data_IF_071660197575
#
_entry.id   IF_071660197575
#
_cell.length_a   1.000
_cell.length_b   1.000
_cell.length_c   1.000
_cell.angle_alpha   90.00
_cell.angle_beta   90.00
_cell.angle_gamma   90.00
#
_symmetry.space_group_name_H-M   'P 1'
#
loop_
_entity.id
_entity.type
_entity.pdbx_description
1 polymer ?
#
# COMPACT_ATOMS: atom_id res chain seq x y z
N UNK A 1 -17.23 23.33 10.63
CA UNK A 1 -16.38 22.73 11.11
C UNK A 1 -15.48 21.38 10.60
N UNK A 2 -16.84 20.33 10.59
CA UNK A 2 -16.39 18.88 9.71
C UNK A 2 -15.88 19.18 8.45
N UNK A 3 -16.80 20.14 7.55
CA UNK A 3 -16.51 19.98 6.58
C UNK A 3 -15.30 20.73 5.64
N UNK A 4 -14.75 21.86 6.98
CA UNK A 4 -13.40 22.37 6.79
C UNK A 4 -12.15 21.76 6.56
N UNK A 5 -12.07 20.86 8.18
CA UNK A 5 -11.07 19.62 8.03
C UNK A 5 -10.75 18.94 7.61
N UNK A 6 -12.56 18.50 6.66
CA UNK A 6 -12.14 16.97 5.39
C UNK A 6 -11.56 17.82 4.29
N UNK A 7 -11.58 19.12 4.32
CA UNK A 7 -11.10 19.56 2.71
C UNK A 7 -9.39 19.80 2.96
N UNK A 8 -9.38 20.53 3.93
CA UNK A 8 -8.00 20.84 4.65
C UNK A 8 -7.22 19.34 4.56
N UNK A 9 -7.81 18.43 5.11
CA UNK A 9 -7.06 17.02 4.76
C UNK A 9 -6.68 16.82 3.15
N UNK A 10 -8.23 16.87 2.59
CA UNK A 10 -7.88 16.38 1.09
C UNK A 10 -6.81 17.55 0.26
N UNK A 11 -6.87 18.28 0.90
CA UNK A 11 -5.57 19.91 0.37
C UNK A 11 -4.44 19.03 0.41
N UNK A 12 -3.99 18.45 1.60
CA UNK A 12 -3.19 18.27 2.24
C UNK A 12 -2.44 17.12 1.10
N UNK A 13 -3.33 15.78 1.06
CA UNK A 13 -3.25 14.81 0.71
C UNK A 13 -3.22 14.85 -1.24
N UNK A 14 -3.69 15.62 -1.57
CA UNK A 14 -3.35 16.21 -2.97
C UNK A 14 -2.27 17.35 -3.05
N UNK A 15 -1.19 17.92 -2.19
CA UNK A 15 -0.36 18.47 -2.28
C UNK A 15 1.32 16.96 -2.05
N UNK A 16 0.59 15.87 -1.64
CA UNK A 16 1.46 15.09 -1.43
C UNK A 16 1.67 13.97 -2.38
N UNK A 17 0.35 14.31 -3.00
CA UNK A 17 0.04 12.97 -4.29
C UNK A 17 1.32 13.72 -5.70
N UNK A 18 0.70 15.05 -5.48
CA UNK A 18 1.81 16.29 -6.01
C UNK A 18 3.35 15.72 -6.37
N UNK A 19 4.12 16.03 -5.02
CA UNK A 19 5.08 15.55 -4.73
C UNK A 19 5.61 14.41 -4.73
N UNK A 20 4.77 13.68 -4.42
CA UNK A 20 5.26 12.13 -4.91
C UNK A 20 5.55 12.06 -6.96
N UNK A 21 4.23 12.77 -7.58
CA UNK A 21 4.49 12.12 -8.55
C UNK A 21 5.69 13.38 -9.61
N UNK A 22 5.88 14.01 -9.13
CA UNK A 22 7.02 14.71 -9.27
C UNK A 22 8.08 14.35 -8.34
N UNK A 23 8.10 13.68 -7.34
CA UNK A 23 9.17 12.67 -7.25
C UNK A 23 9.79 12.08 -8.13
N UNK A 24 8.32 10.96 -7.96
CA UNK A 24 8.96 9.53 -8.89
C UNK A 24 9.61 10.05 -10.39
N UNK A 25 8.39 10.88 -11.14
CA UNK A 25 9.60 11.66 -12.40
C UNK A 25 10.92 12.00 -12.23
N UNK A 26 10.94 12.88 -11.11
CA UNK A 26 12.74 12.80 -10.99
C UNK A 26 13.82 11.36 -10.79
N UNK A 27 13.00 10.80 -9.77
CA UNK A 27 13.48 9.61 -9.56
C UNK A 27 14.25 8.68 -11.01
N UNK A 28 13.24 8.85 -11.81
CA UNK A 28 13.17 7.74 -13.37
C UNK A 28 14.51 8.67 -14.24
N UNK A 29 14.80 9.98 -13.99
CA UNK A 29 15.64 10.87 -14.65
C UNK A 29 16.99 10.44 -13.83
N UNK A 30 17.25 10.00 -12.32
CA UNK A 30 18.71 10.01 -11.85
C UNK A 30 19.10 8.93 -12.47
N UNK A 31 20.12 8.53 -12.42
CA UNK A 31 21.25 7.35 -13.18
C UNK A 31 21.80 6.96 -11.83
N UNK A 32 21.92 7.37 -10.83
CA UNK A 32 23.00 7.47 -9.51
C UNK A 32 21.88 6.56 -8.52
N UNK A 33 22.84 5.13 -8.11
CA UNK A 33 21.56 4.90 -7.37
C UNK A 33 21.49 4.93 -6.24
N UNK A 34 22.44 5.34 -5.77
CA UNK A 34 22.55 6.03 -4.18
C UNK A 34 21.86 7.20 -4.01
N UNK A 35 21.56 8.01 -4.78
CA UNK A 35 20.54 8.92 -4.73
C UNK A 35 19.59 8.65 -5.39
N UNK A 36 19.10 7.67 -6.29
CA UNK A 36 17.87 7.51 -6.18
C UNK A 36 17.31 6.32 -4.97
N UNK A 37 18.43 5.96 -4.07
CA UNK A 37 17.63 5.20 -3.25
C UNK A 37 17.54 6.45 -2.30
N UNK A 38 18.39 7.25 -2.25
CA UNK A 38 17.69 8.74 -0.67
C UNK A 38 16.84 9.12 -1.55
N UNK A 39 16.44 9.44 -2.53
CA UNK A 39 15.16 9.93 -3.49
C UNK A 39 14.12 9.57 -2.80
N UNK A 40 13.57 7.71 -2.77
CA UNK A 40 13.18 6.71 -2.76
C UNK A 40 12.64 6.30 -1.25
N UNK A 41 13.68 6.80 -0.24
CA UNK A 41 13.28 6.67 0.98
C UNK A 41 12.66 8.08 1.56
N UNK A 42 12.62 9.61 1.27
CA UNK A 42 11.81 10.72 1.33
C UNK A 42 10.79 10.58 0.34
N UNK A 43 11.06 9.61 -0.74
CA UNK A 43 8.57 9.78 -1.24
C UNK A 43 8.52 8.38 -0.36
N UNK A 44 8.95 7.49 0.18
CA UNK A 44 8.57 6.67 0.89
C UNK A 44 8.10 7.09 2.32
N UNK A 45 8.49 8.20 2.95
CA UNK A 45 8.21 8.62 4.12
C UNK A 45 6.55 9.71 3.76
N UNK A 46 6.87 10.61 2.76
CA UNK A 46 5.73 11.07 1.93
C UNK A 46 4.70 10.22 1.65
N UNK A 47 4.73 8.70 1.14
CA UNK A 47 3.35 7.98 1.13
C UNK A 47 3.26 7.58 2.62
N UNK A 48 3.97 7.47 3.68
CA UNK A 48 3.65 7.40 4.97
C UNK A 48 2.44 8.03 5.94
N UNK A 49 3.00 9.13 5.16
CA UNK A 49 1.96 10.66 5.63
C UNK A 49 1.38 10.92 4.94
N UNK A 50 0.71 10.72 3.56
CA UNK A 50 -0.15 10.32 2.97
C UNK A 50 -1.60 9.33 3.17
N UNK A 51 -0.79 7.72 3.70
CA UNK A 51 -1.67 7.25 4.53
C UNK A 51 -2.23 7.25 5.73
N UNK A 52 -1.23 8.14 6.64
CA UNK A 52 -2.01 9.08 7.73
C UNK A 52 -3.17 9.84 7.86
N UNK A 53 -3.07 10.70 6.48
CA UNK A 53 -3.96 11.44 6.56
C UNK A 53 -5.42 11.11 6.15
N UNK A 54 -5.29 9.97 4.80
CA UNK A 54 -6.01 9.25 4.02
C UNK A 54 -7.04 8.48 5.69
N UNK A 55 -6.31 7.49 6.52
CA UNK A 55 -6.99 7.25 7.82
C UNK A 55 -7.56 8.44 8.71
N UNK A 56 -6.79 9.74 8.51
CA UNK A 56 -7.51 10.68 9.36
C UNK A 56 -9.06 11.69 8.55
N UNK A 57 -8.92 11.30 7.21
CA UNK A 57 -9.85 11.69 6.39
C UNK A 57 -11.19 10.53 6.89
N UNK A 58 -10.95 9.41 7.07
CA UNK A 58 -11.70 8.53 6.81
C UNK A 58 -12.63 8.33 8.46
N UNK A 59 -11.42 9.03 9.68
CA UNK A 59 -12.24 9.14 10.66
C UNK A 59 -13.10 10.34 10.75
N UNK A 60 -12.60 11.29 10.06
CA UNK A 60 -13.43 12.25 10.12
C UNK A 60 -14.86 12.38 9.69
N UNK A 61 -14.67 11.22 8.46
CA UNK A 61 -16.29 10.94 7.85
C UNK A 61 -16.97 10.05 8.95
N UNK A 62 -16.41 8.92 9.23
CA UNK A 62 -17.43 8.92 10.03
C UNK A 62 -17.57 9.59 11.60
N UNK A 63 -17.12 10.40 12.15
CA UNK A 63 -17.20 11.41 12.77
C UNK A 63 -18.49 12.16 12.16
N UNK A 64 -18.73 12.83 11.38
CA UNK A 64 -19.45 13.77 10.48
C UNK A 64 -20.43 12.92 9.87
N UNK A 65 -20.66 11.75 9.54
CA UNK A 65 -21.62 10.62 8.76
C UNK A 65 -22.92 11.19 9.84
N UNK A 66 -23.35 11.49 10.78
CA UNK A 66 -24.61 12.00 11.59
C UNK A 66 -24.93 13.28 10.86
N UNK A 67 -24.32 13.83 10.69
CA UNK A 67 -24.42 15.48 10.19
C UNK A 67 -24.47 15.99 8.44
N UNK A 68 -24.35 14.73 7.36
CA UNK A 68 -24.12 15.15 6.19
C UNK A 68 -24.95 14.75 5.51
N UNK A 69 -25.52 14.66 4.85
CA UNK A 69 -26.69 14.54 3.96
C UNK A 69 -26.05 12.89 2.95
N UNK A 70 -26.50 12.70 2.99
CA UNK A 70 -26.32 10.70 1.95
C UNK A 70 -25.49 10.76 0.89
N UNK A 71 -25.82 11.86 -0.21
CA UNK A 71 -25.23 12.22 -1.11
C UNK A 71 -23.82 13.05 -0.86
N UNK A 72 -23.71 13.16 0.21
CA UNK A 72 -22.31 14.52 0.55
C UNK A 72 -21.54 13.10 0.69
N UNK A 73 -22.11 12.28 1.52
CA UNK A 73 -21.33 10.87 2.36
C UNK A 73 -20.89 10.40 0.93
N UNK A 74 -21.64 9.79 0.05
CA UNK A 74 -21.22 9.11 -0.97
C UNK A 74 -20.15 9.69 -1.79
N UNK A 75 -20.23 10.86 -1.89
CA UNK A 75 -19.26 11.30 -2.63
C UNK A 75 -17.88 11.65 -2.09
N UNK A 76 -17.49 11.84 -0.71
CA UNK A 76 -16.68 12.01 -0.14
C UNK A 76 -16.13 9.98 0.36
N UNK A 77 -17.03 9.25 0.60
CA UNK A 77 -16.50 8.04 0.29
C UNK A 77 -15.84 7.52 -1.14
N UNK A 78 -16.45 7.56 -2.34
CA UNK A 78 -15.76 7.96 -2.91
C UNK A 78 -14.28 8.44 -3.70
N UNK A 79 -14.36 9.77 -3.48
CA UNK A 79 -13.36 10.45 -2.96
C UNK A 79 -12.04 9.90 -2.41
N UNK A 80 -12.59 9.10 -0.91
CA UNK A 80 -11.82 8.61 -0.46
C UNK A 80 -10.51 7.00 -1.13
N UNK A 81 -11.86 6.27 -1.43
CA UNK A 81 -11.61 5.17 -2.60
C UNK A 81 -10.54 5.81 -4.02
N UNK A 82 -10.60 7.01 -4.23
CA UNK A 82 -9.66 7.56 -4.95
C UNK A 82 -8.48 7.87 -4.44
N UNK A 83 -8.49 8.48 -3.61
CA UNK A 83 -6.95 8.50 -2.81
C UNK A 83 -6.45 7.12 -2.21
N UNK A 84 -7.11 6.05 -2.19
CA UNK A 84 -6.54 5.16 -1.49
C UNK A 84 -5.72 4.15 -2.69
N UNK A 85 -6.59 4.81 -4.07
CA UNK A 85 -5.88 3.45 -4.85
C UNK A 85 -4.90 4.28 -5.50
N UNK A 86 -4.63 6.06 -5.77
CA UNK A 86 -3.87 6.62 -6.23
C UNK A 86 -2.38 5.99 -5.36
N UNK A 87 -2.83 6.13 -3.92
CA UNK A 87 -1.75 5.85 -3.05
C UNK A 87 -0.86 4.44 -3.31
N UNK A 88 -1.76 3.31 -3.27
CA UNK A 88 -1.55 2.03 -3.64
C UNK A 88 -0.59 2.01 -5.35
N UNK A 89 -0.77 2.97 -6.21
CA UNK A 89 -0.39 3.00 -7.66
C UNK A 89 1.64 3.44 -7.29
N UNK A 90 1.13 4.35 -6.18
CA UNK A 90 2.55 4.94 -5.69
C UNK A 90 3.55 3.78 -4.94
N UNK A 91 2.96 2.92 -4.10
CA UNK A 91 3.56 2.19 -3.26
C UNK A 91 4.01 0.80 -4.42
N UNK A 92 2.86 0.26 -5.29
CA UNK A 92 3.95 -0.20 -6.61
C UNK A 92 4.79 0.33 -7.37
N UNK A 93 4.82 1.55 -7.69
CA UNK A 93 6.08 2.17 -8.05
C UNK A 93 7.15 2.06 -7.27
N UNK A 94 6.91 2.56 -5.86
CA UNK A 94 7.98 2.20 -4.68
C UNK A 94 8.63 0.93 -5.10
N UNK A 95 7.93 -0.11 -4.74
CA UNK A 95 8.55 -1.59 -4.78
C UNK A 95 8.97 -1.51 -6.04
N UNK A 96 9.13 -1.54 -7.18
CA UNK A 96 9.72 -1.66 -8.88
C UNK A 96 10.89 -0.73 -8.34
N UNK A 97 10.90 0.36 -8.31
CA UNK A 97 12.33 0.85 -8.36
C UNK A 97 13.58 0.16 -7.18
N UNK A 98 12.45 -0.21 -5.65
CA UNK A 98 13.27 -0.73 -4.71
C UNK A 98 14.19 -1.82 -5.56
N UNK A 99 12.99 -2.98 -5.93
CA UNK A 99 13.64 -3.97 -6.67
C UNK A 99 14.41 -3.95 -7.75
N UNK A 100 14.52 -2.89 -8.70
CA UNK A 100 15.40 -2.63 -9.64
C UNK A 100 17.01 -2.32 -9.09
N UNK A 101 16.66 -1.51 -7.93
CA UNK A 101 17.76 -0.63 -7.15
C UNK A 101 18.90 -2.24 -6.94
N UNK A 102 18.20 -3.03 -6.38
CA UNK A 102 18.71 -4.65 -5.56
C UNK A 102 18.98 -5.55 -7.10
N UNK A 103 17.79 -5.51 -7.69
CA UNK A 103 18.59 -6.26 -8.73
C UNK A 103 20.30 -5.58 -9.38
N UNK A 104 20.17 -4.66 -9.41
CA UNK A 104 21.68 -3.87 -9.80
C UNK A 104 22.53 -3.99 -8.76
N UNK A 105 22.06 -4.37 -7.38
CA UNK A 105 23.29 -4.53 -6.73
C UNK A 105 23.63 -6.41 -6.59
N UNK A 106 22.82 -6.72 -6.93
CA UNK A 106 23.04 -8.56 -7.16
C UNK A 106 23.92 -8.55 -8.36
N UNK A 107 23.27 -7.97 -9.04
CA UNK A 107 24.38 -8.23 -10.61
C UNK A 107 25.79 -8.41 -9.92
N UNK A 108 26.40 -7.57 -9.13
CA UNK A 108 27.51 -7.28 -8.60
C UNK A 108 28.23 -8.73 -7.61
N UNK A 109 27.71 -8.96 -7.03
CA UNK A 109 28.10 -9.87 -6.09
C UNK A 109 27.11 -11.35 -6.16
N UNK A 110 27.83 -12.50 -7.15
CA UNK A 110 27.33 -13.69 -7.07
C UNK A 110 26.36 -14.74 -6.81
N UNK A 111 25.49 -15.10 -7.45
CA UNK A 111 24.90 -16.62 -6.98
C UNK A 111 23.78 -16.22 -6.42
N UNK A 112 22.49 -17.67 -6.50
CA UNK A 112 21.86 -17.76 -6.16
C UNK A 112 20.77 -17.50 -5.42
N UNK A 113 20.08 -16.70 -4.83
CA UNK A 113 19.31 -16.82 -3.03
C UNK A 113 18.35 -16.25 -3.54
N UNK A 114 17.09 -17.32 -3.31
CA UNK A 114 15.12 -16.81 -3.05
C UNK A 114 14.81 -16.22 -3.52
N UNK A 115 13.97 -16.83 -3.77
CA UNK A 115 12.76 -15.66 -4.84
C UNK A 115 12.21 -15.37 -3.46
N UNK A 116 12.04 -14.25 -2.88
CA UNK A 116 10.75 -13.32 -2.52
C UNK A 116 9.45 -14.57 -2.62
N UNK A 117 9.34 -15.07 -0.94
CA UNK A 117 7.76 -15.13 -0.91
C UNK A 117 6.96 -13.92 0.27
N UNK A 118 6.40 -12.99 -1.12
CA UNK A 118 5.45 -12.73 -0.44
C UNK A 118 4.01 -11.88 -1.48
N UNK A 119 3.89 -12.76 -1.98
CA UNK A 119 2.60 -13.01 -3.16
C UNK A 119 1.53 -12.45 -2.22
N UNK A 120 1.88 -13.09 -0.38
CA UNK A 120 0.22 -12.75 0.49
C UNK A 120 -0.50 -11.44 1.08
N UNK A 121 0.14 -10.56 0.18
CA UNK A 121 -0.77 -9.26 1.10
C UNK A 121 -1.79 -8.53 -0.19
N UNK A 122 -1.94 -9.05 -0.75
CA UNK A 122 -2.41 -8.07 -2.62
C UNK A 122 -4.23 -9.13 -2.77
N UNK A 123 -4.24 -9.71 -1.75
CA UNK A 123 -5.22 -10.98 -2.42
C UNK A 123 -6.32 -10.61 -1.42
N UNK A 124 -6.68 -10.04 0.42
CA UNK A 124 -7.03 -9.88 0.89
C UNK A 124 -7.93 -8.57 0.93
N UNK A 125 -8.11 -7.73 -0.07
CA UNK A 125 -8.98 -6.54 0.03
C UNK A 125 -10.36 -6.80 -0.99
N UNK A 126 -10.89 -7.91 -1.60
CA UNK A 126 -11.82 -8.03 -2.35
C UNK A 126 -12.36 -9.41 -2.06
N UNK A 127 -12.38 -9.91 -0.43
CA UNK A 127 -12.99 -10.75 0.00
C UNK A 127 -14.21 -10.20 1.06
N UNK A 128 -15.41 -10.68 0.92
CA UNK A 128 -16.23 -10.28 2.49
C UNK A 128 -16.19 -11.47 3.40
N UNK A 129 -15.94 -10.94 4.48
CA UNK A 129 -15.82 -11.86 5.91
C UNK A 129 -15.78 -13.17 5.79
N UNK A 130 -16.97 -13.69 5.00
CA UNK A 130 -17.51 -14.90 4.96
C UNK A 130 -16.77 -15.63 4.47
N UNK A 131 -15.69 -15.38 3.10
CA UNK A 131 -15.26 -16.27 2.71
C UNK A 131 -13.60 -16.11 3.87
N UNK A 132 -13.64 -15.52 4.61
CA UNK A 132 -11.93 -15.41 4.84
C UNK A 132 -12.13 -16.69 5.98
N UNK A 133 -13.37 -16.74 6.52
CA UNK A 133 -13.66 -18.04 7.51
C UNK A 133 -12.99 -19.59 6.67
N UNK A 134 -14.15 -19.53 5.71
CA UNK A 134 -14.18 -20.95 4.79
C UNK A 134 -12.71 -21.49 4.58
N UNK A 135 -12.25 -20.42 4.01
CA UNK A 135 -10.45 -20.59 3.78
C UNK A 135 -9.74 -20.51 4.66
N UNK A 136 -9.80 -20.43 5.97
CA UNK A 136 -8.76 -20.47 6.91
C UNK A 136 -8.92 -21.88 7.61
N UNK A 137 -10.14 -22.71 6.69
CA UNK A 137 -10.24 -24.58 7.55
C UNK A 137 -9.51 -25.39 6.96
N UNK A 138 -9.67 -25.24 5.26
CA UNK A 138 -9.02 -26.27 4.33
C UNK A 138 -7.46 -26.26 4.19
N UNK A 139 -6.81 -24.74 4.77
CA UNK A 139 -5.23 -24.97 5.43
C UNK A 139 -5.02 -25.75 6.22
N UNK A 140 -6.00 -25.71 7.33
CA UNK A 140 -5.45 -26.42 8.65
C UNK A 140 -5.35 -28.47 8.39
N UNK A 141 -5.79 -28.99 7.67
CA UNK A 141 -6.36 -30.31 7.44
C UNK A 141 -5.25 -30.78 6.36
N UNK A 142 -4.37 -30.20 5.19
CA UNK A 142 -3.58 -30.25 4.67
C UNK A 142 -2.07 -30.19 5.07
N UNK A 143 -1.79 -29.52 6.37
CA UNK A 143 -0.87 -29.16 7.48
C UNK A 143 -0.04 -30.60 8.03
N UNK A 144 -1.59 -31.10 8.47
CA UNK A 144 -1.67 -32.16 9.62
C UNK A 144 -1.37 -33.35 8.71
N UNK A 145 -1.80 -33.95 7.18
CA UNK A 145 -1.32 -34.93 7.07
C UNK A 145 -0.09 -34.76 6.10
N UNK A 146 0.82 -33.77 5.80
CA UNK A 146 1.73 -33.93 6.03
C UNK A 146 3.31 -34.15 7.13
N UNK A 147 3.04 -34.05 7.95
CA UNK A 147 3.51 -34.20 9.15
C UNK A 147 3.19 -35.63 9.73
N UNK A 148 2.32 -36.72 10.11
CA UNK A 148 2.07 -37.54 10.09
C UNK A 148 2.40 -38.77 8.94
N UNK A 149 3.11 -38.34 8.04
CA UNK A 149 3.82 -39.22 6.91
C UNK A 149 5.36 -39.24 7.10
N UNK A 150 5.97 -38.39 7.67
CA UNK A 150 7.12 -38.54 8.09
C UNK A 150 7.73 -38.97 9.51
N UNK A 151 6.42 -39.46 10.44
CA UNK A 151 6.68 -40.34 11.51
C UNK A 151 6.36 -41.79 11.23
N UNK A 152 6.53 -42.63 10.09
CA UNK A 152 6.87 -43.54 9.85
C UNK A 152 7.53 -44.30 8.75
N UNK A 153 8.87 -43.31 8.59
CA UNK A 153 9.95 -43.94 7.98
C UNK A 153 10.78 -44.38 9.24
#
# INVERSE_FOLDING_TARGET
MASEELAEIEGQISDIFRALSNGFQKLEKIKDSSRQSRQLEELTDKMRECKRLIKEFDRELKDSDYKNDPNTNKMLTEKKQSMIKELNSYVALKKQYASNLENKRVDLFEGPGEGFVEENVLLASDMNNQQLMDHGNQMMDETDQAIDRAKKG
#
